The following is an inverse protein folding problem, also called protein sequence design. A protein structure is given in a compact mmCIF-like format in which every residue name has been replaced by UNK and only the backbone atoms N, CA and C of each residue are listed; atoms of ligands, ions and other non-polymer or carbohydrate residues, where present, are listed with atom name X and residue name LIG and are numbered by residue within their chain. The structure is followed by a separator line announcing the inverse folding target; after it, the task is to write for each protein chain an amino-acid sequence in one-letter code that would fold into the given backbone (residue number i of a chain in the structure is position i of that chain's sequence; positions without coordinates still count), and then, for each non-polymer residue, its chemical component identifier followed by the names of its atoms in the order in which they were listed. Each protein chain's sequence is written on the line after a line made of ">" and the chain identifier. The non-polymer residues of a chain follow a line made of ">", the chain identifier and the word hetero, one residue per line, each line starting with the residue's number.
data_IF_518532716768
#
_entry.id   IF_518532716768
#
_cell.length_a   1.000
_cell.length_b   1.000
_cell.length_c   1.000
_cell.angle_alpha   90.00
_cell.angle_beta   90.00
_cell.angle_gamma   90.00
#
_symmetry.space_group_name_H-M   'P 1'
#
loop_
_entity.id
_entity.type
_entity.pdbx_description
1 polymer ?
#
# COMPACT_ATOMS: atom_id res chain seq x y z
N UNK A 1 4.27 6.10 13.65
CA UNK A 1 5.12 5.85 12.46
C UNK A 1 4.56 5.33 11.30
N UNK A 2 3.59 5.21 11.08
CA UNK A 2 3.01 3.89 10.16
C UNK A 2 2.52 4.87 9.34
N UNK A 3 1.50 6.21 9.56
CA UNK A 3 0.31 6.78 9.43
C UNK A 3 1.12 8.25 8.87
N UNK A 4 2.25 8.15 9.44
CA UNK A 4 2.76 9.70 9.19
C UNK A 4 3.02 9.99 8.03
N UNK A 5 4.30 9.36 7.29
CA UNK A 5 4.48 9.12 5.77
C UNK A 5 3.31 9.65 4.39
N UNK A 6 2.52 8.68 4.79
CA UNK A 6 1.06 8.20 3.72
C UNK A 6 0.21 9.94 3.80
N UNK A 7 0.39 10.43 5.20
CA UNK A 7 -0.37 11.71 5.13
C UNK A 7 0.22 12.90 4.87
N UNK A 8 1.42 12.69 5.17
CA UNK A 8 2.67 14.01 4.75
C UNK A 8 2.27 14.16 2.98
N UNK A 9 2.33 12.87 2.36
CA UNK A 9 2.22 12.61 1.04
C UNK A 9 1.00 13.03 0.21
N UNK A 10 -0.47 13.06 1.07
CA UNK A 10 -1.66 13.15 0.79
C UNK A 10 -1.62 14.89 1.13
N UNK A 11 -1.01 15.23 2.39
CA UNK A 11 -0.91 16.96 2.70
C UNK A 11 -0.24 17.97 1.27
N UNK A 12 0.70 17.31 1.11
CA UNK A 12 1.37 17.94 0.07
C UNK A 12 1.36 17.80 -1.30
N UNK A 13 1.02 16.16 -1.87
CA UNK A 13 0.73 16.29 -3.12
C UNK A 13 -1.21 16.35 -3.76
N UNK A 14 -1.87 17.40 -2.46
CA UNK A 14 -3.23 16.91 -2.72
C UNK A 14 -4.22 15.42 -2.89
N UNK A 15 -5.47 15.68 -1.66
CA UNK A 15 -6.33 14.33 -1.75
C UNK A 15 -6.51 13.91 -3.30
N UNK A 16 -6.49 12.84 -3.06
CA UNK A 16 -6.92 12.12 -4.90
C UNK A 16 -7.90 11.60 -4.44
N UNK A 17 -9.01 10.52 -5.07
CA UNK A 17 -10.18 9.61 -4.72
C UNK A 17 -9.39 8.28 -4.66
N UNK A 18 -8.09 8.44 -5.48
CA UNK A 18 -7.14 7.33 -5.34
C UNK A 18 -6.94 6.61 -4.27
N UNK A 19 -6.61 7.74 -3.49
CA UNK A 19 -5.95 7.97 -1.90
C UNK A 19 -6.88 7.52 -0.89
N UNK A 20 -8.08 7.03 -0.98
CA UNK A 20 -8.99 6.61 0.03
C UNK A 20 -9.50 4.98 -0.13
N UNK A 21 -8.62 4.76 -1.87
CA UNK A 21 -8.72 3.40 -1.39
C UNK A 21 -6.98 2.40 -1.23
N UNK A 22 -5.96 3.77 -1.42
CA UNK A 22 -4.43 3.62 -1.34
C UNK A 22 -4.58 3.24 -0.09
N UNK A 23 -4.75 3.94 0.88
CA UNK A 23 -4.88 4.21 2.20
C UNK A 23 -4.95 3.11 3.42
N UNK A 24 -6.46 3.05 2.57
CA UNK A 24 -7.02 1.32 3.87
C UNK A 24 -6.05 0.19 3.08
N UNK A 25 -5.76 0.37 1.55
CA UNK A 25 -5.14 -1.27 1.04
C UNK A 25 -4.00 -1.00 2.33
N UNK A 26 -2.93 0.24 2.71
CA UNK A 26 -2.00 -0.28 3.32
C UNK A 26 -1.92 -0.17 4.58
N UNK A 27 -2.54 -0.25 5.10
CA UNK A 27 -3.50 -0.31 6.48
C UNK A 27 -3.40 -1.89 6.73
N UNK A 28 -4.60 -2.51 5.64
CA UNK A 28 -4.76 -4.19 5.58
C UNK A 28 -3.63 -4.30 5.18
N UNK A 29 -2.93 -4.45 4.36
CA UNK A 29 -1.67 -5.33 4.12
C UNK A 29 -0.43 -4.63 5.75
N UNK A 30 -0.67 -3.76 6.26
CA UNK A 30 0.14 -4.00 7.57
C UNK A 30 -0.39 -4.89 8.51
N UNK A 31 -1.71 -5.05 9.02
CA UNK A 31 -2.28 -5.80 9.47
C UNK A 31 -2.08 -7.22 9.12
N UNK A 32 -2.08 -7.57 7.87
CA UNK A 32 -1.88 -8.97 7.34
C UNK A 32 -0.50 -8.93 7.28
N UNK A 33 0.20 -8.63 7.48
CA UNK A 33 1.78 -8.48 7.84
C UNK A 33 1.67 -8.95 9.04
N UNK A 34 1.28 -8.07 10.06
CA UNK A 34 1.24 -8.25 11.48
C UNK A 34 0.89 -9.37 12.20
N UNK A 35 -0.70 -9.82 11.47
CA UNK A 35 -1.02 -11.42 11.66
C UNK A 35 -0.49 -12.51 11.59
N UNK A 36 0.21 -12.53 10.39
CA UNK A 36 1.28 -13.20 9.78
C UNK A 36 2.24 -13.77 10.29
N UNK A 37 2.76 -12.59 10.62
CA UNK A 37 4.13 -12.75 11.96
C UNK A 37 3.73 -13.25 13.16
N UNK A 38 3.17 -12.94 13.62
CA UNK A 38 2.11 -13.90 15.10
C UNK A 38 1.63 -15.56 14.40
N UNK A 39 1.14 -15.54 13.78
CA UNK A 39 0.91 -17.05 12.92
C UNK A 39 1.95 -17.44 12.69
N UNK A 40 3.14 -17.22 12.81
CA UNK A 40 4.94 -17.82 12.25
C UNK A 40 5.21 -18.17 13.85
N UNK A 41 5.06 -17.30 14.47
CA UNK A 41 5.81 -17.57 15.94
C UNK A 41 5.13 -18.37 17.00
N UNK A 42 3.61 -18.55 16.37
CA UNK A 42 2.79 -19.16 17.19
C UNK A 42 2.97 -20.65 17.08
N UNK A 43 4.24 -21.77 17.41
CA UNK A 43 4.19 -23.03 17.53
C UNK A 43 3.07 -23.82 17.79
N UNK A 44 1.79 -23.24 18.92
CA UNK A 44 0.90 -24.20 19.19
C UNK A 44 -0.35 -24.46 17.99
N UNK A 45 -0.72 -25.69 17.20
CA UNK A 45 -1.85 -25.58 16.76
C UNK A 45 -3.05 -25.24 16.97
N UNK A 46 -3.37 -25.11 18.26
CA UNK A 46 -4.75 -24.47 19.51
C UNK A 46 -4.71 -22.76 19.36
N UNK A 47 -3.84 -22.24 19.22
CA UNK A 47 -3.27 -20.78 19.16
C UNK A 47 -3.14 -20.24 18.13
N UNK A 48 -3.01 -21.03 16.94
CA UNK A 48 -3.00 -20.94 15.31
C UNK A 48 -4.20 -20.73 15.19
N UNK A 49 -5.20 -21.31 15.31
CA UNK A 49 -6.49 -21.58 15.15
C UNK A 49 -7.32 -20.32 14.73
N UNK A 50 -7.40 -19.49 15.48
CA UNK A 50 -8.13 -18.28 15.87
C UNK A 50 -7.32 -17.23 14.95
N UNK A 51 -6.14 -16.90 14.99
CA UNK A 51 -5.31 -16.07 13.55
C UNK A 51 -5.99 -16.70 12.25
N UNK A 52 -6.05 -17.63 11.94
CA UNK A 52 -6.65 -18.10 10.49
C UNK A 52 -7.65 -16.99 9.90
N UNK A 53 -8.85 -17.07 10.39
CA UNK A 53 -9.63 -16.09 10.08
C UNK A 53 -9.01 -13.90 10.05
N UNK A 54 -8.90 -13.73 10.82
CA UNK A 54 -8.05 -12.14 10.82
C UNK A 54 -6.77 -12.07 9.69
N UNK A 55 -5.90 -13.16 9.14
CA UNK A 55 -5.37 -13.32 7.96
C UNK A 55 -6.09 -13.15 7.14
N UNK A 56 -6.76 -14.12 6.48
CA UNK A 56 -7.75 -14.59 5.84
C UNK A 56 -8.65 -13.23 5.25
N UNK A 57 -8.87 -12.76 6.03
CA UNK A 57 -9.74 -11.51 5.67
C UNK A 57 -8.77 -10.45 5.63
N UNK A 58 -7.59 -9.91 6.00
CA UNK A 58 -7.06 -8.88 5.72
C UNK A 58 -6.17 -8.95 4.66
N UNK A 59 -5.92 -10.32 4.27
CA UNK A 59 -5.06 -10.92 3.31
C UNK A 59 -6.24 -10.43 1.58
N UNK A 60 -7.47 -10.93 2.03
CA UNK A 60 -8.43 -10.75 1.14
C UNK A 60 -8.45 -9.11 0.88
N UNK A 61 -9.00 -8.80 1.70
CA UNK A 61 -9.14 -7.49 1.62
C UNK A 61 -7.96 -6.31 1.02
N UNK A 62 -6.62 -6.48 1.52
CA UNK A 62 -5.17 -6.39 0.80
C UNK A 62 -5.40 -6.59 -1.04
N UNK A 63 -5.87 -7.27 -1.07
CA UNK A 63 -5.54 -7.82 -2.53
C UNK A 63 -6.64 -7.53 -3.04
N UNK A 64 -8.16 -7.17 -2.96
CA UNK A 64 -8.97 -6.50 -3.28
C UNK A 64 -8.84 -5.31 -3.60
N UNK A 65 -8.40 -4.42 -2.53
CA UNK A 65 -8.02 -3.00 -2.74
C UNK A 65 -6.57 -2.76 -3.78
N UNK A 66 -6.02 -3.63 -3.55
CA UNK A 66 -4.58 -3.38 -4.29
C UNK A 66 -4.90 -3.55 -6.03
N UNK A 67 -5.80 -4.55 -6.46
CA UNK A 67 -6.57 -4.73 -7.15
C UNK A 67 -7.01 -3.65 -8.09
N UNK A 68 -7.96 -3.02 -7.11
CA UNK A 68 -8.96 -2.03 -7.10
C UNK A 68 -8.38 -0.30 -7.54
N UNK A 69 -6.58 -0.79 -6.74
CA UNK A 69 -5.82 0.57 -7.10
C UNK A 69 -5.32 0.63 -8.05
N UNK A 70 -4.66 -0.81 -8.45
CA UNK A 70 -4.38 -0.76 -10.23
C UNK A 70 -4.83 -0.59 -11.19
N UNK A 71 -6.23 -0.88 -10.88
CA UNK A 71 -7.22 -1.06 -11.74
C UNK A 71 -7.83 0.95 -12.05
N UNK A 72 -7.85 1.65 -11.01
CA UNK A 72 -7.81 3.11 -11.39
C UNK A 72 -6.48 3.78 -11.49
N UNK A 73 -5.32 3.22 -11.39
CA UNK A 73 -3.85 4.07 -11.57
C UNK A 73 -2.95 3.06 -11.73
N UNK A 74 -2.69 2.54 -13.25
CA UNK A 74 -2.19 1.10 -13.75
C UNK A 74 -0.37 1.77 -13.27
N UNK A 75 -0.49 2.92 -13.33
CA UNK A 75 0.94 3.46 -12.89
C UNK A 75 1.52 3.06 -11.48
N UNK A 76 0.88 2.76 -10.70
CA UNK A 76 0.91 1.98 -9.75
C UNK A 76 1.68 0.90 -9.73
N UNK A 77 1.60 0.23 -10.66
CA UNK A 77 2.07 -0.93 -10.71
C UNK A 77 4.10 -0.80 -10.78
N UNK A 78 4.37 0.13 -11.14
CA UNK A 78 5.97 0.36 -10.84
C UNK A 78 6.41 0.76 -9.78
N UNK A 79 5.27 0.88 -8.73
CA UNK A 79 5.86 1.12 -7.18
C UNK A 79 5.70 -0.38 -6.54
N UNK A 80 4.57 -0.89 -7.35
CA UNK A 80 4.19 -2.00 -6.40
C UNK A 80 5.64 -3.11 -6.73
N UNK A 81 6.63 -3.05 -7.92
CA UNK A 81 7.35 -3.49 -8.44
C UNK A 81 8.48 -3.47 -7.49
N UNK A 82 8.55 -2.25 -6.85
CA UNK A 82 9.69 -1.84 -5.84
C UNK A 82 9.08 -2.27 -4.29
N UNK A 83 8.06 -2.24 -4.42
CA UNK A 83 7.59 -2.77 -3.10
C UNK A 83 7.32 -4.23 -2.71
N UNK A 84 7.00 -4.94 -3.45
CA UNK A 84 7.19 -6.31 -3.63
C UNK A 84 8.51 -6.89 -3.26
N UNK A 85 9.83 -6.57 -3.55
CA UNK A 85 10.58 -7.45 -2.94
C UNK A 85 11.33 -6.91 -1.63
N UNK A 86 10.95 -5.52 -0.74
CA UNK A 86 10.97 -5.05 -0.16
C UNK A 86 9.95 -5.76 1.25
N UNK A 87 8.59 -6.08 0.67
CA UNK A 87 7.93 -7.10 1.84
C UNK A 87 8.23 -8.50 1.86
N UNK A 88 8.87 -9.00 0.62
CA UNK A 88 9.30 -10.48 0.26
C UNK A 88 10.40 -10.59 1.96
N UNK A 89 11.25 -9.59 1.50
CA UNK A 89 12.49 -9.54 1.79
C UNK A 89 12.12 -9.61 3.64
N UNK A 90 10.72 -8.91 4.42
CA UNK A 90 10.36 -8.39 5.44
C UNK A 90 9.50 -9.81 6.39
N UNK A 91 8.67 -10.71 5.26
CA UNK A 91 8.23 -11.66 5.18
C UNK A 91 9.17 -12.98 5.56
N UNK A 92 10.21 -13.20 4.62
CA UNK A 92 11.46 -13.84 4.83
C UNK A 92 12.32 -13.61 6.43
N UNK A 93 12.25 -12.36 6.75
CA UNK A 93 12.88 -12.40 7.97
C UNK A 93 12.46 -12.73 9.20
N UNK A 94 10.79 -12.66 9.12
CA UNK A 94 10.26 -12.72 9.77
C UNK A 94 9.73 -14.05 10.21
N UNK A 95 9.90 -15.17 8.87
CA UNK A 95 10.19 -16.58 8.52
C UNK A 95 11.29 -17.54 9.67
N UNK A 96 12.41 -16.25 9.38
CA UNK A 96 13.66 -16.69 10.05
C UNK A 96 13.56 -16.59 11.88
N UNK A 97 12.90 -15.56 12.47
CA UNK A 97 12.26 -15.08 13.40
C UNK A 97 13.08 -14.23 13.80
N UNK A 98 13.84 -13.59 12.78
CA UNK A 98 15.21 -12.40 12.77
C UNK A 98 14.39 -11.01 12.63
N UNK A 99 12.98 -10.88 13.13
CA UNK A 99 12.10 -10.22 13.22
C UNK A 99 12.85 -8.51 14.20
N UNK A 100 13.57 -8.40 14.67
CA UNK A 100 14.39 -7.67 15.48
C UNK A 100 15.89 -7.05 14.74
N UNK A 101 15.79 -7.61 14.12
CA UNK A 101 17.13 -7.67 13.33
C UNK A 101 17.19 -6.09 12.32
N UNK A 102 18.27 -5.22 12.71
CA UNK A 102 18.27 -3.78 12.00
C UNK A 102 17.96 -3.90 10.70
N UNK A 103 18.12 -5.08 9.81
CA UNK A 103 17.51 -5.40 8.34
C UNK A 103 16.27 -5.54 8.40
N UNK A 104 15.12 -6.30 9.03
CA UNK A 104 13.96 -5.93 9.41
C UNK A 104 13.60 -4.84 9.95
N UNK A 105 13.43 -3.55 10.48
CA UNK A 105 13.50 -2.75 11.06
C UNK A 105 13.85 -1.45 10.12
N UNK A 106 15.06 -1.66 8.93
CA UNK A 106 15.48 -1.09 7.99
C UNK A 106 14.69 -0.94 6.65
N UNK A 107 13.99 -2.47 6.23
CA UNK A 107 13.35 -2.75 5.28
C UNK A 107 11.67 -2.09 5.45
N UNK A 108 10.99 -2.36 6.98
CA UNK A 108 9.66 -1.74 7.18
C UNK A 108 10.06 -0.05 6.84
N UNK A 109 10.98 0.20 7.79
CA UNK A 109 11.45 1.75 7.55
C UNK A 109 11.13 2.60 5.86
N UNK A 110 11.96 1.77 5.34
CA UNK A 110 11.84 1.88 3.72
C UNK A 110 10.88 1.97 3.21
N UNK A 111 10.08 0.83 3.85
CA UNK A 111 8.79 0.73 2.98
C UNK A 111 7.63 1.90 3.39
N UNK A 112 7.62 2.33 4.42
CA UNK A 112 6.85 2.89 5.31
C UNK A 112 7.14 4.44 4.50
N UNK A 113 8.50 4.49 4.38
CA UNK A 113 9.04 5.79 3.69
C UNK A 113 8.47 6.71 2.42
N UNK A 114 8.45 4.99 1.34
CA UNK A 114 8.09 4.67 -0.04
C UNK A 114 6.84 5.58 -0.19
N UNK A 115 6.12 5.21 0.93
CA UNK A 115 4.60 5.77 0.90
C UNK A 115 3.99 7.12 0.82
N UNK A 116 5.22 7.77 1.27
CA UNK A 116 4.77 9.37 1.18
C UNK A 116 5.20 9.55 -0.54
N UNK A 117 6.43 9.37 -1.13
CA UNK A 117 6.23 9.49 -2.63
C UNK A 117 5.48 9.20 -3.71
N UNK A 118 4.73 7.77 -3.22
CA UNK A 118 3.55 7.25 -3.51
C UNK A 118 2.06 7.80 -3.71
N UNK A 119 2.02 8.45 -2.69
CA UNK A 119 0.30 9.30 -2.71
C UNK A 119 0.84 10.73 -2.81
N UNK A 120 2.41 11.11 -2.86
CA UNK A 120 1.85 12.27 -3.62
C UNK A 120 1.83 12.47 -5.30
N UNK A 121 2.62 11.25 -5.52
CA UNK A 121 2.34 11.19 -7.24
C UNK A 121 0.78 10.67 -7.88
N UNK A 122 0.33 10.17 -6.95
CA UNK A 122 -1.00 10.33 -7.05
C UNK A 122 -1.89 11.09 -7.13
N UNK A 123 -1.65 12.47 -6.02
CA UNK A 123 -2.20 13.59 -5.99
C UNK A 123 -1.68 14.44 -6.99
N UNK A 124 -0.25 14.18 -7.78
CA UNK A 124 -0.35 15.30 -8.68
C UNK A 124 -0.43 14.65 -9.86
N UNK A 125 -0.24 13.45 -10.45
CA UNK A 125 -1.02 12.42 -11.03
C UNK A 125 -2.62 12.85 -11.52
N UNK A 126 -3.41 12.84 -10.47
CA UNK A 126 -4.50 13.07 -10.65
C UNK A 126 -5.08 14.53 -11.07
N UNK A 127 -4.38 15.27 -10.38
CA UNK A 127 -4.58 16.81 -10.90
C UNK A 127 -4.07 17.15 -12.45
N UNK A 128 -2.91 15.91 -12.43
CA UNK A 128 -2.51 16.04 -14.27
C UNK A 128 -3.71 15.61 -15.08
N UNK A 129 -4.07 14.66 -14.43
CA UNK A 129 -5.60 13.75 -15.27
C UNK A 129 -6.78 15.15 -15.34
N UNK A 130 -7.04 15.36 -14.77
CA UNK A 130 -7.99 16.57 -14.34
C UNK A 130 -7.95 17.80 -15.13
N UNK A 131 -6.61 18.15 -15.43
CA UNK A 131 -6.18 19.20 -16.14
C UNK A 131 -6.44 18.83 -17.51
N UNK A 132 -6.17 17.90 -18.05
CA UNK A 132 -6.32 17.43 -19.53
C UNK A 132 -7.75 16.71 -19.94
N UNK A 133 -8.23 16.16 -19.28
CA UNK A 133 -9.84 16.26 -19.50
C UNK A 133 -10.60 17.53 -19.35
N UNK A 134 -10.18 18.39 -19.02
CA UNK A 134 -10.66 19.95 -19.46
C UNK A 134 -10.14 20.57 -20.58
N UNK A 135 -8.89 20.06 -20.73
CA UNK A 135 -8.66 20.58 -22.41
C UNK A 135 -8.99 19.90 -23.56
N UNK A 136 -9.44 18.49 -23.34
CA UNK A 136 -10.10 17.71 -23.88
C UNK A 136 -11.51 18.22 -24.55
N UNK A 137 -12.51 18.17 -23.12
CA UNK A 137 -13.74 19.34 -23.39
C UNK A 137 -13.46 20.41 -23.81
N UNK A 138 -13.04 21.40 -23.48
CA UNK A 138 -12.65 22.81 -24.32
C UNK A 138 -12.63 22.58 -25.84
N UNK A 139 -11.59 21.45 -26.17
CA UNK A 139 -11.71 21.29 -27.34
C UNK A 139 -12.41 20.90 -28.45
N UNK A 140 -13.12 20.13 -27.69
CA UNK A 140 -14.46 19.47 -27.94
C UNK A 140 -15.54 20.27 -28.42
N UNK A 141 -16.04 21.39 -27.74
CA UNK A 141 -16.90 22.63 -27.36
C UNK A 141 -16.43 23.54 -28.68
N UNK A 142 -14.96 23.58 -29.04
CA UNK A 142 -14.60 24.56 -29.93
C UNK A 142 -14.60 24.33 -31.12
N UNK A 143 -14.94 23.13 -31.84
CA UNK A 143 -15.02 22.68 -32.72
C UNK A 143 -16.97 22.02 -33.32
N UNK A 144 -17.51 22.58 -32.16
CA UNK A 144 -19.08 22.25 -32.20
C UNK A 144 -19.52 24.13 -32.88
#
# INVERSE_FOLDING_TARGET
>A
MLLLPPVLGAAVGGWSRVDAVVLPAWWCAYFSYWVLTQWMRTRSPRKRAPLRAPLAVYSAMTTVLAAVSLALAPYLAGWGLLLVPLAAVAVHQAWRGKERSLLSGTVTTLAASLMAPVVYDLGTGAAGACSDWERRRARCAARA
#
